data_IF_544821376322
#
_entry.id   IF_544821376322
#
_cell.length_a   1.000
_cell.length_b   1.000
_cell.length_c   1.000
_cell.angle_alpha   90.00
_cell.angle_beta   90.00
_cell.angle_gamma   90.00
#
_symmetry.space_group_name_H-M   'P 1'
#
loop_
_entity.id
_entity.type
_entity.pdbx_description
1 polymer ?
#
# COMPACT_ATOMS: atom_id res chain seq x y z
N UNK A 1 -3.01 -0.99 -5.44
CA UNK A 1 -3.60 -0.84 -6.76
C UNK A 1 -3.63 0.46 -7.24
N UNK A 2 -2.98 0.73 -8.69
CA UNK A 2 -3.15 1.61 -9.99
C UNK A 2 -4.48 1.82 -10.65
N UNK A 3 -4.56 3.24 -10.38
CA UNK A 3 -5.68 3.60 -11.26
C UNK A 3 -5.36 4.83 -11.33
N UNK A 4 -6.28 5.41 -13.00
CA UNK A 4 -6.31 6.62 -13.58
C UNK A 4 -7.02 7.56 -12.75
N UNK A 5 -6.25 8.41 -12.63
CA UNK A 5 -6.43 9.74 -11.89
C UNK A 5 -7.97 10.37 -12.16
N UNK A 6 -7.98 9.97 -13.64
CA UNK A 6 -9.65 10.81 -13.48
C UNK A 6 -10.19 9.84 -14.81
N UNK A 7 -11.58 9.31 -15.66
CA UNK A 7 -11.95 8.81 -16.33
C UNK A 7 -11.64 9.42 -17.62
N UNK A 8 -10.61 8.81 -17.88
CA UNK A 8 -10.00 9.01 -19.22
C UNK A 8 -11.21 8.39 -20.22
N UNK A 9 -11.45 9.15 -21.52
CA UNK A 9 -12.02 8.34 -22.37
C UNK A 9 -10.41 7.89 -22.82
N UNK A 10 -11.14 6.95 -24.00
CA UNK A 10 -9.90 6.49 -24.71
C UNK A 10 -9.00 7.16 -25.56
N UNK A 11 -9.71 8.49 -26.03
CA UNK A 11 -8.77 9.17 -26.88
C UNK A 11 -7.69 10.14 -25.53
N UNK A 12 -8.55 10.74 -24.42
CA UNK A 12 -7.17 11.14 -23.63
C UNK A 12 -6.07 10.25 -23.19
N UNK A 13 -6.13 9.13 -22.91
CA UNK A 13 -5.15 8.18 -22.84
C UNK A 13 -4.63 7.94 -24.13
N UNK A 14 -5.31 7.93 -25.07
CA UNK A 14 -4.37 7.27 -25.92
C UNK A 14 -3.05 8.95 -26.70
N UNK A 15 -3.76 9.86 -26.53
CA UNK A 15 -2.68 11.46 -26.21
C UNK A 15 -1.83 11.42 -25.47
N UNK A 16 -1.78 10.54 -24.17
CA UNK A 16 -0.43 10.67 -23.03
C UNK A 16 0.26 9.73 -23.43
N UNK A 17 1.77 10.31 -23.65
CA UNK A 17 3.03 9.99 -24.46
C UNK A 17 3.71 9.42 -23.28
N UNK A 18 4.20 10.52 -21.96
CA UNK A 18 4.59 10.43 -20.78
C UNK A 18 3.35 10.23 -19.42
N UNK A 19 2.48 9.60 -19.04
CA UNK A 19 1.92 9.50 -18.04
C UNK A 19 2.96 9.34 -16.95
N UNK A 20 2.89 10.79 -15.73
CA UNK A 20 2.89 10.91 -15.10
C UNK A 20 2.50 9.87 -13.54
N UNK A 21 3.61 9.29 -12.69
CA UNK A 21 3.01 8.37 -11.67
C UNK A 21 4.22 8.73 -10.39
N UNK A 22 3.53 8.65 -9.55
CA UNK A 22 4.76 7.89 -8.39
C UNK A 22 4.95 6.81 -7.91
N UNK A 23 6.43 6.38 -7.90
CA UNK A 23 6.92 5.34 -7.81
C UNK A 23 7.34 5.06 -6.28
N UNK A 24 6.98 3.88 -5.64
CA UNK A 24 6.98 3.52 -4.42
C UNK A 24 5.76 4.15 -3.60
N UNK A 25 6.26 4.20 -1.85
CA UNK A 25 5.49 4.51 -1.25
C UNK A 25 5.61 5.90 -1.11
N UNK A 26 4.09 6.98 -0.87
CA UNK A 26 4.26 7.81 0.02
C UNK A 26 4.68 8.19 1.13
N UNK A 27 4.93 9.20 1.70
CA UNK A 27 5.40 9.56 3.34
C UNK A 27 4.16 9.81 3.85
N UNK A 28 3.81 8.71 5.04
CA UNK A 28 3.01 8.32 5.90
C UNK A 28 2.95 9.85 6.62
N UNK A 29 1.42 10.03 7.08
CA UNK A 29 1.44 10.99 8.26
C UNK A 29 1.27 9.96 9.86
N UNK A 30 1.78 11.00 10.57
CA UNK A 30 1.87 10.13 11.61
C UNK A 30 0.70 9.34 11.83
N UNK A 31 -0.63 9.65 12.03
CA UNK A 31 -1.69 8.91 11.86
C UNK A 31 -1.91 8.03 10.99
N UNK A 32 -0.84 7.64 9.89
CA UNK A 32 -1.20 6.52 9.21
C UNK A 32 -0.21 5.36 9.78
N UNK A 33 1.26 5.88 9.91
CA UNK A 33 1.66 5.07 11.06
C UNK A 33 1.20 4.95 12.11
N UNK A 34 1.06 5.47 13.02
CA UNK A 34 -0.23 4.77 13.95
C UNK A 34 -0.73 3.28 13.72
N UNK A 35 -1.32 4.10 12.52
CA UNK A 35 -2.44 2.35 12.25
C UNK A 35 -1.53 0.98 11.55
N UNK A 36 -0.86 1.47 11.41
CA UNK A 36 0.04 0.75 10.89
C UNK A 36 0.52 -0.33 11.54
N UNK A 37 1.21 0.10 12.66
CA UNK A 37 1.56 0.34 13.97
C UNK A 37 1.08 -1.06 14.89
N UNK A 38 -0.62 -0.99 14.45
CA UNK A 38 -1.62 -1.26 15.60
C UNK A 38 -1.03 -2.99 15.17
N UNK A 39 -0.97 -3.57 16.01
CA UNK A 39 -1.10 -5.32 15.77
C UNK A 39 -2.67 -5.74 14.83
N UNK A 40 -3.74 -5.42 15.18
CA UNK A 40 -4.96 -5.88 14.46
C UNK A 40 -5.56 -4.49 14.32
N UNK A 41 -6.61 -4.48 13.23
CA UNK A 41 -7.63 -3.24 13.11
C UNK A 41 -9.16 -3.86 13.06
N UNK A 42 -9.82 -2.34 14.38
CA UNK A 42 -11.24 -3.16 13.86
C UNK A 42 -11.84 -2.58 12.56
N UNK A 43 -13.04 -2.12 12.74
CA UNK A 43 -13.66 -1.49 12.17
C UNK A 43 -13.61 0.16 11.84
N UNK A 44 -13.21 1.01 12.90
CA UNK A 44 -13.04 1.59 12.82
C UNK A 44 -11.30 2.34 11.94
N UNK A 45 -10.50 1.38 12.79
CA UNK A 45 -9.22 1.89 12.12
C UNK A 45 -9.45 1.06 10.29
N UNK A 46 -10.27 0.66 9.83
CA UNK A 46 -10.51 0.12 8.65
C UNK A 46 -10.95 1.44 7.76
N UNK A 47 -11.64 1.98 8.66
CA UNK A 47 -12.72 3.30 7.89
C UNK A 47 -11.51 4.45 8.13
N UNK A 48 -10.72 4.53 8.71
CA UNK A 48 -9.86 5.46 9.07
C UNK A 48 -8.42 5.43 8.07
N UNK A 49 -8.35 4.21 7.96
CA UNK A 49 -7.51 3.87 6.74
C UNK A 49 -7.98 4.08 5.14
N UNK A 50 -8.89 4.21 4.98
CA UNK A 50 -10.04 4.46 3.70
C UNK A 50 -10.13 5.80 3.62
N UNK A 51 -10.28 6.56 4.39
CA UNK A 51 -10.36 8.10 4.63
C UNK A 51 -8.68 8.01 3.99
N UNK A 52 -7.60 7.37 5.17
CA UNK A 52 -5.98 8.11 4.98
C UNK A 52 -5.57 8.34 3.20
N UNK A 53 -6.22 6.67 3.07
CA UNK A 53 -5.93 6.22 1.28
C UNK A 53 -6.64 7.28 0.21
N UNK A 54 -7.58 7.67 0.72
CA UNK A 54 -8.84 8.96 -0.45
C UNK A 54 -7.81 10.03 0.09
N UNK A 55 -7.88 10.63 0.97
CA UNK A 55 -6.45 11.27 1.03
C UNK A 55 -5.66 11.63 0.40
N UNK A 56 -4.96 10.17 0.29
CA UNK A 56 -3.66 9.83 -0.54
C UNK A 56 -4.00 10.43 -2.37
N UNK A 57 -4.82 10.07 -2.37
CA UNK A 57 -5.22 9.65 -4.06
C UNK A 57 -5.61 11.08 -4.26
N UNK A 58 -6.25 11.78 -3.68
CA UNK A 58 -6.65 13.41 -4.02
C UNK A 58 -5.49 14.17 -4.06
N UNK A 59 -4.79 14.18 -3.10
CA UNK A 59 -3.36 14.52 -3.38
C UNK A 59 -2.90 14.66 -4.55
N UNK A 60 -2.35 13.33 -5.12
CA UNK A 60 -1.88 13.22 -6.22
C UNK A 60 -2.90 13.39 -7.44
N UNK A 61 -3.69 13.57 -7.74
CA UNK A 61 -4.95 13.99 -8.43
C UNK A 61 -4.76 15.35 -8.49
N UNK A 62 -4.85 16.26 -7.23
CA UNK A 62 -4.71 17.62 -6.91
C UNK A 62 -3.06 18.06 -7.74
N UNK A 63 -1.75 17.21 -7.51
CA UNK A 63 -0.66 17.33 -8.38
C UNK A 63 -0.26 17.20 -9.34
N UNK A 64 -1.96 16.50 -10.64
CA UNK A 64 -2.40 16.78 -12.05
C UNK A 64 -1.13 15.53 -12.14
N UNK A 65 -1.06 14.32 -11.35
CA UNK A 65 -0.49 12.92 -11.52
C UNK A 65 -1.70 12.17 -12.62
N UNK A 66 -1.40 11.23 -13.56
CA UNK A 66 -2.19 10.90 -14.66
C UNK A 66 -2.89 9.44 -14.61
N UNK A 67 -1.53 8.79 -13.49
CA UNK A 67 -2.24 7.55 -12.71
C UNK A 67 -1.81 7.76 -11.12
N UNK A 68 -2.82 7.63 -10.15
CA UNK A 68 -2.87 7.45 -8.95
C UNK A 68 -2.47 6.25 -8.38
N UNK A 69 -2.16 6.28 -7.22
CA UNK A 69 -2.13 4.30 -6.35
C UNK A 69 -2.71 5.14 -4.78
N UNK A 70 -2.46 4.00 -4.23
CA UNK A 70 -3.57 4.10 -2.55
C UNK A 70 -1.89 4.67 -2.07
N UNK A 71 -0.73 5.23 -2.28
CA UNK A 71 0.52 5.50 -1.54
C UNK A 71 1.03 4.42 -0.88
N UNK A 72 0.64 3.07 -1.28
CA UNK A 72 1.22 1.95 -0.27
C UNK A 72 1.22 1.94 0.95
N UNK A 73 0.40 3.23 1.73
CA UNK A 73 -0.01 3.16 3.10
C UNK A 73 -0.62 2.01 3.88
N UNK A 74 -1.21 0.95 2.76
CA UNK A 74 -1.82 -0.17 3.57
C UNK A 74 -0.34 -1.16 4.03
N UNK A 75 0.30 -1.28 3.39
CA UNK A 75 1.37 -2.06 3.62
C UNK A 75 2.36 -1.95 4.50
N UNK A 76 2.71 -2.92 5.19
CA UNK A 76 3.23 -2.90 6.85
C UNK A 76 4.85 -2.44 6.17
N UNK A 77 4.87 -3.85 5.22
CA UNK A 77 6.36 -3.94 4.52
C UNK A 77 6.25 -4.16 3.08
N UNK A 78 6.96 -4.31 2.23
CA UNK A 78 7.76 -4.18 0.52
C UNK A 78 6.88 -6.19 0.38
N UNK A 79 7.85 -6.86 1.67
CA UNK A 79 7.22 -8.04 1.66
C UNK A 79 6.50 -8.46 1.77
N UNK A 80 5.78 -7.80 3.23
CA UNK A 80 4.50 -8.71 3.56
C UNK A 80 3.49 -8.61 3.22
N UNK A 81 2.99 -8.27 1.82
CA UNK A 81 1.66 -8.52 1.19
C UNK A 81 1.40 -9.92 0.70
N UNK A 82 2.85 -10.43 0.31
CA UNK A 82 3.03 -11.87 -0.04
C UNK A 82 2.81 -13.13 1.39
N UNK A 83 3.61 -12.22 2.31
CA UNK A 83 3.27 -12.99 3.45
C UNK A 83 1.81 -13.13 4.08
N UNK A 84 1.14 -11.87 3.86
CA UNK A 84 -0.37 -11.89 4.18
C UNK A 84 -1.09 -13.07 3.27
N UNK A 85 -0.61 -13.35 1.67
CA UNK A 85 -1.41 -14.03 1.14
C UNK A 85 -0.99 -15.72 1.28
N UNK A 86 0.24 -16.41 1.82
CA UNK A 86 1.07 -17.27 1.79
C UNK A 86 1.50 -17.77 2.97
N UNK A 87 1.17 -19.31 3.03
CA UNK A 87 1.66 -19.89 3.93
C UNK A 87 3.45 -19.92 4.30
N UNK A 88 3.98 -19.97 5.22
CA UNK A 88 5.38 -20.81 5.26
C UNK A 88 6.36 -19.43 5.82
N UNK A 89 5.26 -18.27 5.78
CA UNK A 89 6.23 -16.80 6.43
C UNK A 89 6.15 -16.79 8.22
N UNK A 90 6.69 -16.24 8.83
CA UNK A 90 6.35 -15.96 10.17
C UNK A 90 7.32 -14.81 10.69
N UNK A 91 7.35 -13.69 11.27
CA UNK A 91 7.28 -12.25 11.70
C UNK A 91 9.29 -13.00 13.01
N UNK A 92 9.94 -12.32 12.45
CA UNK A 92 11.22 -12.61 13.27
C UNK A 92 11.43 -10.84 13.79
N UNK A 93 11.90 -10.73 14.59
CA UNK A 93 12.78 -9.37 15.40
C UNK A 93 13.94 -9.29 14.61
N UNK A 94 14.10 -8.15 13.99
CA UNK A 94 15.48 -7.65 13.33
C UNK A 94 16.61 -7.04 14.67
N UNK A 95 17.17 -8.00 14.84
CA UNK A 95 18.36 -8.19 16.36
C UNK A 95 19.04 -6.33 15.84
N UNK A 96 19.44 -5.45 15.13
CA UNK A 96 19.71 -3.84 14.25
C UNK A 96 19.11 -3.19 14.70
N UNK A 97 17.66 -3.24 14.88
CA UNK A 97 16.91 -1.96 14.46
C UNK A 97 15.50 -2.28 15.17
N UNK A 98 15.28 -3.72 15.73
CA UNK A 98 13.74 -4.00 16.77
C UNK A 98 12.96 -3.85 15.93
N UNK A 99 12.83 -4.27 14.70
CA UNK A 99 12.05 -4.06 13.51
C UNK A 99 11.41 -5.51 13.06
N UNK A 100 9.77 -5.56 13.24
CA UNK A 100 9.93 -6.90 12.76
C UNK A 100 9.65 -6.90 11.20
N UNK A 101 10.54 -8.50 10.94
CA UNK A 101 10.49 -8.57 9.37
C UNK A 101 9.91 -10.02 8.80
N UNK A 102 9.49 -10.43 7.58
CA UNK A 102 9.72 -11.46 7.79
C UNK A 102 10.08 -12.56 6.97
N UNK A 103 10.58 -14.03 7.55
CA UNK A 103 11.41 -14.43 6.98
C UNK A 103 10.56 -15.75 6.57
N UNK A 104 10.92 -17.10 5.77
CA UNK A 104 10.11 -18.05 5.14
C UNK A 104 10.93 -19.21 5.88
N UNK A 105 9.89 -19.72 6.60
CA UNK A 105 9.87 -20.87 7.79
C UNK A 105 9.78 -22.29 6.82
N UNK A 106 9.10 -22.69 6.09
CA UNK A 106 8.70 -23.85 5.62
C UNK A 106 8.40 -23.50 4.06
N UNK A 107 8.09 -24.64 3.68
CA UNK A 107 7.53 -24.84 2.21
C UNK A 107 6.09 -23.70 1.71
N UNK A 108 6.29 -22.95 0.76
CA UNK A 108 5.36 -21.69 0.70
C UNK A 108 4.03 -22.40 0.08
N UNK A 109 3.16 -21.92 0.65
CA UNK A 109 1.63 -22.53 -0.25
C UNK A 109 1.01 -21.16 0.03
N UNK A 110 -0.17 -20.60 -1.26
CA UNK A 110 -1.07 -20.07 -1.21
C UNK A 110 -2.12 -20.16 -0.36
N UNK A 111 -2.33 -19.36 0.24
CA UNK A 111 -4.03 -19.49 0.96
C UNK A 111 -5.10 -19.59 0.43
N UNK A 112 -5.98 -20.22 0.73
CA UNK A 112 -7.11 -20.19 0.01
C UNK A 112 -8.03 -19.35 0.31
N UNK A 113 -8.89 -18.49 -0.27
CA UNK A 113 -9.61 -17.65 -0.34
C UNK A 113 -11.01 -18.13 0.44
#
# INVERSE_FOLDING_TARGET
MIALASPLDERVSAALRFPASVVGSLPRPQHVRELIDKPAWDEADEHAMDAAVRFAVSLQEMAGLDVVTDGEWRRRSYIGVIAELAHGFALEVNLADGRPWTVVTEKLALKQA
#
